data_IF_957814936707
#
_entry.id   IF_957814936707
#
_cell.length_a   1.000
_cell.length_b   1.000
_cell.length_c   1.000
_cell.angle_alpha   90.00
_cell.angle_beta   90.00
_cell.angle_gamma   90.00
#
_symmetry.space_group_name_H-M   'P 1'
#
loop_
_entity.id
_entity.type
_entity.pdbx_description
1 polymer ?
#
# COMPACT_ATOMS: atom_id res chain seq x y z
N UNK A 1 -29.94 -16.35 -39.99
CA UNK A 1 -28.11 -16.07 -39.84
C UNK A 1 -28.43 -14.75 -39.09
N UNK A 2 -29.46 -14.12 -38.68
CA UNK A 2 -29.19 -13.13 -37.34
C UNK A 2 -29.33 -13.70 -36.04
N UNK A 3 -30.27 -14.51 -35.94
CA UNK A 3 -31.01 -14.66 -34.77
C UNK A 3 -29.35 -15.96 -34.51
N UNK A 4 -29.06 -16.41 -34.87
CA UNK A 4 -27.98 -17.27 -34.22
C UNK A 4 -26.94 -16.76 -33.83
N UNK A 5 -26.44 -15.44 -34.68
CA UNK A 5 -25.35 -14.81 -34.19
C UNK A 5 -25.64 -13.73 -32.80
N UNK A 6 -27.14 -13.67 -32.29
CA UNK A 6 -27.24 -13.41 -31.12
C UNK A 6 -27.51 -14.01 -30.24
N UNK A 7 -27.95 -15.28 -30.71
CA UNK A 7 -27.68 -16.38 -29.31
C UNK A 7 -26.13 -16.55 -28.89
N UNK A 8 -25.44 -16.96 -30.27
CA UNK A 8 -23.45 -16.85 -29.48
C UNK A 8 -23.17 -15.97 -29.12
N UNK A 9 -23.17 -14.36 -29.18
CA UNK A 9 -22.93 -13.51 -28.63
C UNK A 9 -23.00 -13.28 -26.99
N UNK A 10 -24.61 -13.47 -26.80
CA UNK A 10 -25.44 -13.75 -24.94
C UNK A 10 -24.58 -14.82 -24.68
N UNK A 11 -24.35 -15.98 -25.42
CA UNK A 11 -23.67 -17.08 -24.54
C UNK A 11 -22.41 -17.17 -24.59
N UNK A 12 -21.49 -16.32 -25.41
CA UNK A 12 -20.13 -15.94 -25.17
C UNK A 12 -20.21 -14.73 -23.74
N UNK A 13 -20.87 -13.79 -23.49
CA UNK A 13 -21.03 -12.76 -23.04
C UNK A 13 -21.00 -13.37 -21.61
N UNK A 14 -22.04 -14.62 -21.18
CA UNK A 14 -22.38 -14.90 -20.03
C UNK A 14 -21.42 -15.76 -19.84
N UNK A 15 -20.57 -16.83 -20.59
CA UNK A 15 -19.69 -17.22 -19.92
C UNK A 15 -18.79 -16.72 -19.39
N UNK A 16 -18.11 -15.08 -19.49
CA UNK A 16 -16.76 -13.96 -19.03
C UNK A 16 -17.04 -14.15 -17.67
N UNK A 17 -18.02 -14.20 -16.75
CA UNK A 17 -17.83 -14.16 -15.23
C UNK A 17 -17.31 -15.65 -15.12
N UNK A 18 -17.56 -16.67 -15.41
CA UNK A 18 -17.53 -18.03 -14.87
C UNK A 18 -16.17 -17.85 -15.27
N UNK A 19 -15.52 -17.61 -17.00
CA UNK A 19 -14.47 -17.83 -16.85
C UNK A 19 -13.33 -16.54 -16.06
N UNK A 20 -13.72 -15.70 -15.78
CA UNK A 20 -12.77 -14.83 -14.78
C UNK A 20 -13.13 -15.40 -13.06
N UNK A 21 -14.07 -16.36 -12.59
CA UNK A 21 -13.75 -16.95 -11.56
C UNK A 21 -12.88 -17.87 -11.68
N UNK A 22 -13.17 -18.63 -12.46
CA UNK A 22 -12.11 -19.81 -12.90
C UNK A 22 -11.13 -19.79 -12.95
N UNK A 23 -10.78 -18.47 -13.53
CA UNK A 23 -9.02 -18.10 -13.80
C UNK A 23 -8.24 -17.90 -12.48
N UNK A 24 -7.35 -18.25 -11.63
CA UNK A 24 -7.16 -18.09 -10.51
C UNK A 24 -6.45 -16.52 -10.82
N UNK A 25 -6.34 -15.25 -10.01
CA UNK A 25 -6.23 -13.99 -9.98
C UNK A 25 -4.46 -14.57 -10.34
N UNK A 26 -4.32 -13.69 -11.41
CA UNK A 26 -2.75 -13.63 -11.88
C UNK A 26 -1.94 -13.00 -10.27
N UNK A 27 -1.91 -13.35 -9.56
CA UNK A 27 -0.56 -13.11 -8.53
C UNK A 27 0.40 -13.47 -9.30
N UNK A 28 1.57 -12.51 -9.43
CA UNK A 28 2.93 -12.64 -10.42
C UNK A 28 3.60 -13.61 -9.10
N UNK A 29 3.57 -14.66 -9.32
CA UNK A 29 4.40 -15.68 -8.56
C UNK A 29 5.74 -14.97 -8.18
N UNK A 30 5.52 -14.43 -7.14
CA UNK A 30 7.24 -13.94 -6.69
C UNK A 30 7.87 -15.17 -5.81
N UNK A 31 9.26 -15.49 -6.79
CA UNK A 31 10.19 -16.33 -6.83
C UNK A 31 10.19 -17.02 -5.37
N UNK A 32 10.08 -17.75 -4.63
CA UNK A 32 10.55 -17.93 -3.00
C UNK A 32 11.48 -17.87 -2.57
N UNK A 33 12.58 -18.08 -3.55
CA UNK A 33 14.08 -18.07 -3.37
C UNK A 33 14.45 -16.22 -2.70
N UNK A 34 13.35 -15.38 -2.29
CA UNK A 34 13.66 -14.34 -1.93
C UNK A 34 13.21 -14.52 -0.26
N UNK A 35 12.94 -15.62 0.50
CA UNK A 35 12.40 -15.68 1.78
C UNK A 35 13.33 -16.46 2.53
N UNK A 36 14.47 -16.23 2.16
CA UNK A 36 15.81 -16.60 2.91
C UNK A 36 16.46 -15.33 3.28
N UNK A 37 16.66 -14.98 4.81
CA UNK A 37 17.36 -13.60 5.13
C UNK A 37 16.44 -12.18 5.29
N UNK A 38 15.37 -12.24 5.62
CA UNK A 38 15.15 -11.02 6.29
C UNK A 38 15.01 -11.23 7.63
N UNK A 39 16.22 -11.28 8.57
CA UNK A 39 15.94 -11.03 9.86
C UNK A 39 17.23 -10.12 10.05
N UNK A 40 17.06 -9.15 10.65
CA UNK A 40 17.90 -7.66 11.18
C UNK A 40 17.72 -6.33 10.04
N UNK A 41 16.46 -5.54 10.37
CA UNK A 41 16.62 -4.34 10.16
C UNK A 41 15.32 -4.28 8.85
N UNK A 42 14.11 -4.16 8.75
CA UNK A 42 13.27 -3.83 8.18
C UNK A 42 13.32 -2.73 7.25
N UNK A 43 13.67 -2.62 6.27
CA UNK A 43 13.70 -1.68 4.65
C UNK A 43 12.64 -2.01 3.90
N UNK A 44 11.51 -1.87 3.91
CA UNK A 44 10.85 -1.88 2.40
C UNK A 44 11.33 -0.66 1.34
N UNK A 45 12.36 -1.17 0.24
CA UNK A 45 13.28 -0.70 -0.63
C UNK A 45 12.08 0.72 -1.02
N UNK A 46 12.99 2.10 -1.11
CA UNK A 46 12.31 3.01 -1.40
C UNK A 46 12.53 2.90 -3.20
N UNK A 47 11.71 3.11 -4.00
CA UNK A 47 11.56 3.08 -5.29
C UNK A 47 12.57 3.97 -5.97
N UNK A 48 13.11 3.92 -6.72
CA UNK A 48 14.18 4.70 -7.55
C UNK A 48 14.05 6.18 -7.16
N UNK A 49 14.32 7.13 -7.03
CA UNK A 49 13.87 8.59 -6.86
C UNK A 49 14.16 9.36 -8.10
N UNK A 50 13.31 8.89 -9.40
CA UNK A 50 13.79 9.31 -10.25
C UNK A 50 13.79 10.87 -10.03
N UNK A 51 15.33 11.70 -10.10
CA UNK A 51 16.01 12.74 -10.27
C UNK A 51 15.04 13.74 -10.83
N UNK A 52 13.98 13.70 -10.91
CA UNK A 52 12.98 14.94 -11.68
C UNK A 52 11.64 15.02 -10.60
N UNK A 53 11.46 14.65 -9.80
CA UNK A 53 10.02 15.21 -9.26
C UNK A 53 10.98 15.49 -7.59
N UNK A 54 10.77 16.66 -7.38
CA UNK A 54 11.57 16.50 -5.45
C UNK A 54 9.74 16.36 -4.87
N UNK A 55 10.45 15.62 -4.04
CA UNK A 55 9.07 15.35 -2.93
C UNK A 55 8.64 16.71 -2.15
N UNK A 56 7.76 17.14 -2.11
CA UNK A 56 6.83 18.08 -1.97
C UNK A 56 6.39 18.09 -0.15
N UNK A 57 5.77 16.94 0.02
CA UNK A 57 5.24 16.57 1.10
C UNK A 57 5.44 15.07 1.73
N UNK A 58 5.50 15.43 2.80
CA UNK A 58 5.61 13.93 3.85
C UNK A 58 4.38 13.79 5.02
N UNK A 59 3.93 13.18 5.06
CA UNK A 59 2.29 12.62 6.01
C UNK A 59 3.11 11.73 7.19
N UNK A 60 2.68 12.01 8.19
CA UNK A 60 3.26 10.80 9.50
C UNK A 60 1.78 10.65 9.45
N UNK A 61 1.34 9.18 9.50
CA UNK A 61 0.50 8.56 9.83
C UNK A 61 0.68 7.46 11.45
N UNK A 62 0.37 7.88 12.88
CA UNK A 62 0.58 7.42 13.52
C UNK A 62 -0.26 6.26 14.05
N UNK A 63 0.01 4.87 14.34
CA UNK A 63 -1.27 4.03 13.94
C UNK A 63 -0.59 2.79 15.61
N UNK A 64 -1.84 2.59 16.19
CA UNK A 64 -1.77 1.98 17.37
C UNK A 64 -3.33 1.52 17.72
N UNK A 65 -3.00 -0.30 17.37
CA UNK A 65 -4.35 -0.55 17.26
C UNK A 65 -5.14 0.00 16.12
N UNK A 66 -4.84 -0.03 14.74
CA UNK A 66 -6.32 1.07 13.83
C UNK A 66 -6.42 -0.30 13.01
N UNK A 67 -6.38 -1.18 12.70
CA UNK A 67 -6.41 -2.58 12.24
C UNK A 67 -7.90 -2.38 11.52
N UNK A 68 -9.20 -2.18 12.29
CA UNK A 68 -9.93 -1.51 11.70
C UNK A 68 -10.91 -0.25 10.86
N UNK A 69 -9.75 0.65 11.29
CA UNK A 69 -9.74 2.06 10.87
C UNK A 69 -8.90 2.71 9.60
N UNK A 70 -7.68 2.11 9.44
CA UNK A 70 -6.62 2.30 9.01
C UNK A 70 -7.24 2.39 7.30
N UNK A 71 -7.34 1.01 6.39
CA UNK A 71 -8.37 1.36 5.47
C UNK A 71 -9.50 2.68 5.12
N UNK A 72 -10.03 3.09 5.98
CA UNK A 72 -10.88 4.39 5.73
C UNK A 72 -9.67 5.44 5.93
N UNK A 73 -9.27 5.50 6.84
CA UNK A 73 -8.21 6.67 7.01
C UNK A 73 -7.16 6.85 6.00
N UNK A 74 -6.59 6.05 5.56
CA UNK A 74 -6.21 5.51 4.24
C UNK A 74 -6.31 6.10 2.79
N UNK A 75 -7.67 5.30 2.81
CA UNK A 75 -8.26 5.69 1.46
C UNK A 75 -8.71 7.02 1.32
N UNK A 76 -9.23 7.57 2.63
CA UNK A 76 -9.24 8.76 2.50
C UNK A 76 -8.07 10.07 1.95
N UNK A 77 -7.48 10.04 2.69
CA UNK A 77 -5.82 10.67 2.83
C UNK A 77 -5.63 10.60 1.06
N UNK A 78 -5.54 9.26 0.55
CA UNK A 78 -5.13 8.77 -0.92
C UNK A 78 -5.78 10.14 -1.82
N UNK A 79 -7.02 9.47 -1.58
CA UNK A 79 -8.34 10.33 -1.90
C UNK A 79 -8.00 12.26 -2.21
N UNK A 80 -7.97 12.64 -1.06
CA UNK A 80 -6.57 14.00 -0.80
C UNK A 80 -6.08 14.65 -1.65
N UNK A 81 -4.71 13.82 -1.53
CA UNK A 81 -3.81 13.77 -2.63
C UNK A 81 -3.69 13.31 -3.75
N UNK A 82 -5.05 13.79 -4.51
CA UNK A 82 -5.06 12.71 -6.07
C UNK A 82 -4.81 14.35 -6.89
N UNK A 83 -4.49 15.46 -6.64
CA UNK A 83 -3.71 16.56 -7.53
C UNK A 83 -2.32 16.34 -7.10
N UNK A 84 -2.13 15.72 -5.96
CA UNK A 84 -0.09 15.26 -6.17
C UNK A 84 0.13 14.72 -7.10
N UNK A 85 1.27 14.66 -8.06
CA UNK A 85 1.75 13.20 -8.30
C UNK A 85 2.55 12.39 -7.64
N UNK A 86 2.57 10.80 -7.58
CA UNK A 86 2.52 9.87 -6.65
C UNK A 86 4.13 10.20 -5.84
N UNK A 87 5.24 10.80 -7.00
CA UNK A 87 6.67 10.57 -6.31
C UNK A 87 6.94 12.12 -5.98
N UNK A 88 5.72 13.64 -5.47
CA UNK A 88 5.31 14.37 -4.67
C UNK A 88 5.30 14.29 -3.07
N UNK A 89 4.81 13.25 -3.38
CA UNK A 89 4.20 12.76 -1.44
C UNK A 89 4.88 11.58 -0.79
N UNK A 90 4.99 11.21 0.56
CA UNK A 90 5.31 10.00 1.09
C UNK A 90 4.35 10.05 2.28
N UNK A 91 3.86 8.73 2.24
CA UNK A 91 2.76 8.53 3.31
C UNK A 91 3.84 7.38 4.36
N UNK A 92 3.84 7.93 5.54
CA UNK A 92 4.91 6.59 6.24
C UNK A 92 3.81 6.32 7.47
N UNK A 93 3.23 5.82 7.74
CA UNK A 93 2.37 4.83 8.99
C UNK A 93 3.58 3.85 10.25
N UNK A 94 3.42 4.93 10.65
CA UNK A 94 4.08 4.49 12.31
C UNK A 94 2.93 3.39 12.99
N UNK A 95 3.51 2.40 13.00
CA UNK A 95 3.14 1.45 13.51
C UNK A 95 3.68 1.24 15.20
N UNK A 96 3.16 1.68 16.14
CA UNK A 96 3.49 1.67 17.39
C UNK A 96 3.25 1.09 18.70
N UNK A 97 3.77 -0.21 18.07
CA UNK A 97 3.54 -1.74 18.41
C UNK A 97 1.89 -2.18 18.82
N UNK A 98 1.53 -2.47 17.59
CA UNK A 98 0.19 -3.16 18.05
C UNK A 98 0.10 -4.19 18.31
N UNK A 99 -0.76 -4.50 18.68
CA UNK A 99 -1.21 -6.17 18.76
C UNK A 99 -2.12 -6.76 17.83
N UNK A 100 -2.65 -6.13 16.96
CA UNK A 100 -3.77 -6.40 16.23
C UNK A 100 -2.78 -6.33 14.47
N UNK A 101 -3.99 -6.66 13.84
CA UNK A 101 -3.57 -6.72 12.26
C UNK A 101 -2.74 -5.21 11.92
N UNK A 102 -3.05 -4.50 12.69
CA UNK A 102 -2.46 -3.04 11.53
C UNK A 102 -1.46 -2.76 10.85
N UNK A 103 -0.29 -3.64 11.12
CA UNK A 103 1.03 -3.93 9.96
C UNK A 103 0.30 -4.74 8.71
N UNK A 104 -0.57 -5.47 8.60
CA UNK A 104 -1.01 -6.56 8.07
C UNK A 104 -1.89 -5.65 6.57
N UNK A 105 -3.08 -4.82 7.67
CA UNK A 105 -3.73 -4.06 6.99
C UNK A 105 -3.02 -2.74 5.99
N UNK A 106 -2.46 -2.75 6.69
CA UNK A 106 -0.90 -1.15 5.91
C UNK A 106 -0.26 -2.07 4.83
N UNK A 107 0.01 -2.90 4.51
CA UNK A 107 0.96 -3.70 4.05
C UNK A 107 0.10 -4.39 2.63
N UNK A 108 -1.38 -4.71 2.94
CA UNK A 108 -2.52 -4.95 1.65
C UNK A 108 -3.01 -3.51 1.51
N UNK A 109 -2.99 -2.70 2.05
CA UNK A 109 -2.95 -1.42 1.04
C UNK A 109 -2.41 -1.18 0.24
N UNK A 110 -1.09 -0.80 0.69
CA UNK A 110 0.22 -0.70 -0.39
C UNK A 110 0.28 -1.21 -1.36
N UNK A 111 -0.27 -2.84 -1.10
CA UNK A 111 -0.33 -3.39 -2.43
C UNK A 111 -1.61 -3.58 -3.34
N UNK A 112 -2.83 -2.66 -2.64
CA UNK A 112 -3.85 -1.94 -3.18
C UNK A 112 -3.80 -0.64 -4.31
N UNK A 113 -2.70 -0.46 -3.66
CA UNK A 113 -1.78 1.04 -4.39
C UNK A 113 -0.78 1.27 -4.72
N UNK A 114 -0.10 0.47 -5.82
CA UNK A 114 1.21 0.60 -5.90
C UNK A 114 1.90 1.54 -6.78
N UNK A 115 0.86 2.55 -7.34
CA UNK A 115 1.91 3.90 -7.40
C UNK A 115 1.68 5.32 -6.10
N UNK A 116 1.37 4.44 -5.06
CA UNK A 116 1.92 5.51 -4.06
C UNK A 116 2.71 5.07 -3.13
N UNK A 117 3.90 6.60 -2.58
CA UNK A 117 4.64 6.22 -1.70
C UNK A 117 4.42 5.98 -0.74
N UNK A 118 3.60 4.93 -0.11
CA UNK A 118 3.77 3.97 1.33
C UNK A 118 5.07 3.69 1.87
N UNK A 119 5.25 3.92 2.92
CA UNK A 119 6.40 3.52 4.30
C UNK A 119 5.56 2.59 5.23
N UNK A 120 5.68 1.50 5.84
CA UNK A 120 5.40 1.41 7.23
C UNK A 120 6.66 1.29 7.96
N UNK A 121 6.62 1.92 9.04
CA UNK A 121 7.24 2.00 10.26
C UNK A 121 7.33 1.38 11.70
N UNK A 122 7.58 0.33 11.78
CA UNK A 122 7.73 -0.49 12.92
C UNK A 122 8.27 0.05 13.94
N UNK A 123 7.62 0.24 15.04
CA UNK A 123 8.30 0.65 16.45
C UNK A 123 8.48 -0.77 17.15
N UNK A 124 9.03 -1.04 18.37
CA UNK A 124 9.25 -2.34 18.87
C UNK A 124 8.17 -2.14 20.23
N UNK A 125 7.60 -1.35 20.91
CA UNK A 125 6.79 -0.76 21.63
C UNK A 125 6.09 0.48 21.35
N UNK A 126 5.04 0.47 22.16
CA UNK A 126 4.29 1.40 22.14
C UNK A 126 4.94 3.00 23.26
N UNK A 127 5.27 3.47 22.21
CA UNK A 127 5.89 4.94 22.52
C UNK A 127 4.82 5.99 23.05
N UNK A 128 3.63 6.09 22.48
CA UNK A 128 2.85 6.94 22.47
C UNK A 128 2.54 7.69 21.48
N UNK A 129 1.45 8.28 21.10
CA UNK A 129 1.27 9.39 19.42
C UNK A 129 2.39 9.82 19.00
N UNK A 130 2.72 10.85 20.36
CA UNK A 130 4.07 11.91 20.15
C UNK A 130 5.36 11.07 19.47
N UNK A 131 5.72 10.23 20.54
CA UNK A 131 6.83 9.01 20.28
C UNK A 131 6.66 8.58 18.79
N UNK A 132 5.77 7.96 18.40
CA UNK A 132 5.21 7.51 16.87
C UNK A 132 5.57 8.69 15.69
N UNK A 133 4.73 10.02 15.99
CA UNK A 133 5.25 10.90 14.91
C UNK A 133 6.56 11.62 15.14
N UNK A 134 7.22 11.47 16.35
CA UNK A 134 8.55 11.77 16.41
C UNK A 134 10.06 10.81 15.62
N UNK A 135 9.03 9.30 15.67
CA UNK A 135 9.79 8.36 14.63
C UNK A 135 9.54 8.83 13.14
N UNK A 136 8.57 8.96 12.95
CA UNK A 136 7.96 9.20 11.78
C UNK A 136 9.02 10.41 11.00
N UNK A 137 8.83 11.39 11.45
CA UNK A 137 9.12 12.89 11.06
C UNK A 137 10.45 12.51 11.33
N UNK A 138 11.79 11.46 11.43
CA UNK A 138 13.17 11.31 11.69
C UNK A 138 13.11 10.42 10.47
N UNK A 139 11.94 9.82 10.14
CA UNK A 139 12.15 8.67 8.92
C UNK A 139 11.80 9.43 7.71
N UNK A 140 11.25 10.58 7.63
CA UNK A 140 10.56 11.32 6.64
C UNK A 140 11.98 11.86 5.61
N UNK A 141 11.72 11.53 4.53
CA UNK A 141 12.99 12.70 3.58
C UNK A 141 13.01 13.97 3.26
N UNK A 142 11.80 14.39 3.26
CA UNK A 142 12.40 15.82 4.19
C UNK A 142 12.83 16.62 4.91
N UNK A 143 12.94 15.57 6.17
CA UNK A 143 13.90 16.28 7.64
C UNK A 143 14.74 16.47 7.34
N UNK A 144 15.75 16.04 6.56
CA UNK A 144 17.13 16.03 6.18
C UNK A 144 17.73 17.32 5.06
N UNK A 145 16.10 17.86 4.65
CA UNK A 145 16.49 19.03 3.48
C UNK A 145 16.63 20.78 4.24
#
# INVERSE_FOLDING_TARGET
>A
MSTLLLYLSTFLLSLLPLVYTLLPPLHPHLPSSTLSKVTTSGTLSRPPTDRGAALKLSIVVPAYNEESRLKAGLTGLITSLKTLKPNEYEIIVCNDGSKDGTSEECLKLGSLHPNINLLLLELSQNAGKGGALKSGTKKSSLSRS
#
